data_IF_626498293307
#
_entry.id   IF_626498293307
#
_cell.length_a   1.000
_cell.length_b   1.000
_cell.length_c   1.000
_cell.angle_alpha   90.00
_cell.angle_beta   90.00
_cell.angle_gamma   90.00
#
_symmetry.space_group_name_H-M   'P 1'
#
loop_
_entity.id
_entity.type
_entity.pdbx_description
1 polymer ?
#
# COMPACT_ATOMS: atom_id res chain seq x y z
N UNK A 1 0.26 5.60 -32.84
CA UNK A 1 0.84 5.90 -31.44
C UNK A 1 0.25 5.01 -30.52
N UNK A 2 0.88 3.99 -30.27
CA UNK A 2 0.55 3.87 -28.97
C UNK A 2 1.06 4.65 -27.81
N UNK A 3 0.23 4.02 -26.72
CA UNK A 3 -0.05 4.42 -25.57
C UNK A 3 1.30 3.45 -24.54
N UNK A 4 1.99 4.47 -24.76
CA UNK A 4 3.75 4.76 -23.90
C UNK A 4 3.30 4.05 -22.45
N UNK A 5 3.89 2.77 -21.71
CA UNK A 5 3.36 2.06 -20.54
C UNK A 5 4.34 2.36 -19.81
N UNK A 6 3.96 2.81 -18.59
CA UNK A 6 4.96 3.74 -17.79
C UNK A 6 6.14 2.26 -17.00
N UNK A 7 7.34 2.21 -16.79
CA UNK A 7 8.10 1.28 -15.77
C UNK A 7 7.92 1.06 -15.07
N UNK A 8 6.57 1.85 -14.24
CA UNK A 8 7.11 1.15 -12.68
C UNK A 8 6.22 0.02 -11.78
N UNK A 9 6.17 -0.95 -13.08
CA UNK A 9 5.82 -1.99 -12.38
C UNK A 9 7.06 -2.90 -11.80
N UNK A 10 8.48 -2.55 -12.00
CA UNK A 10 9.39 -3.22 -11.82
C UNK A 10 9.66 -2.82 -10.71
N UNK A 11 9.19 -2.15 -9.63
CA UNK A 11 9.81 -1.14 -8.52
C UNK A 11 8.58 -1.46 -7.52
N UNK A 12 7.37 -2.15 -7.33
CA UNK A 12 6.36 -2.37 -6.18
C UNK A 12 7.02 -4.02 -5.67
N UNK A 13 7.45 -4.62 -6.31
CA UNK A 13 7.89 -6.24 -5.71
C UNK A 13 8.72 -6.12 -5.27
N UNK A 14 9.20 -6.51 -4.06
CA UNK A 14 10.40 -6.91 -3.11
C UNK A 14 11.42 -7.87 -3.96
N UNK A 15 12.89 -7.76 -4.37
CA UNK A 15 13.37 -8.19 -4.98
C UNK A 15 13.68 -10.11 -4.68
N UNK A 16 13.18 -10.86 -4.76
CA UNK A 16 12.87 -12.16 -4.09
C UNK A 16 12.46 -13.51 -4.81
N UNK A 17 12.63 -14.20 -6.40
CA UNK A 17 12.29 -15.18 -6.95
C UNK A 17 12.08 -14.46 -8.24
N UNK A 18 12.64 -15.38 -9.00
CA UNK A 18 11.88 -15.35 -10.60
C UNK A 18 10.45 -15.62 -10.51
N UNK A 19 9.20 -15.12 -10.61
CA UNK A 19 7.75 -15.36 -10.79
C UNK A 19 7.12 -14.33 -10.82
N UNK A 20 7.41 -12.87 -10.87
CA UNK A 20 6.67 -12.03 -11.12
C UNK A 20 6.01 -12.49 -12.72
N UNK A 21 6.78 -13.06 -13.78
CA UNK A 21 6.30 -12.73 -14.95
C UNK A 21 4.88 -13.73 -15.43
N UNK A 22 4.57 -14.49 -14.47
CA UNK A 22 3.41 -15.56 -15.03
C UNK A 22 1.77 -14.81 -14.19
N UNK A 23 1.92 -14.26 -13.19
CA UNK A 23 0.80 -13.29 -13.02
C UNK A 23 0.26 -12.15 -13.57
N UNK A 24 1.43 -11.68 -14.11
CA UNK A 24 0.59 -10.31 -14.94
C UNK A 24 0.86 -10.73 -16.34
N UNK A 25 0.52 -11.57 -17.13
CA UNK A 25 0.33 -12.09 -18.39
C UNK A 25 -1.31 -12.46 -18.46
N UNK A 26 -1.91 -13.03 -17.23
CA UNK A 26 -3.17 -13.35 -17.17
C UNK A 26 -3.98 -12.16 -16.94
N UNK A 27 -3.38 -10.89 -16.61
CA UNK A 27 -4.18 -10.24 -15.89
C UNK A 27 -4.46 -9.19 -17.58
N UNK A 28 -3.38 -9.17 -18.26
CA UNK A 28 -2.94 -8.45 -19.51
C UNK A 28 -4.20 -9.18 -20.69
N UNK A 29 -4.44 -10.27 -20.46
CA UNK A 29 -5.49 -10.96 -21.79
C UNK A 29 -6.71 -10.70 -21.30
N UNK A 30 -7.28 -10.16 -19.93
CA UNK A 30 -8.54 -10.25 -19.18
C UNK A 30 -9.38 -8.60 -19.12
N UNK A 31 -8.42 -7.14 -19.68
CA UNK A 31 -8.89 -6.39 -19.94
C UNK A 31 -10.46 -6.08 -20.76
N UNK A 32 -11.15 -6.49 -20.18
CA UNK A 32 -12.44 -5.82 -21.28
C UNK A 32 -12.81 -4.42 -20.98
N UNK A 33 -13.01 -4.30 -22.72
CA UNK A 33 -13.10 -2.76 -22.89
C UNK A 33 -13.82 -2.07 -21.70
N UNK A 34 -13.32 -0.93 -21.25
CA UNK A 34 -14.17 0.04 -20.73
C UNK A 34 -15.78 0.38 -20.86
N UNK A 35 -16.57 -0.09 -19.74
CA UNK A 35 -18.08 -0.22 -20.17
C UNK A 35 -18.48 1.05 -19.38
N UNK A 36 -18.87 2.33 -20.37
CA UNK A 36 -19.49 3.05 -19.97
C UNK A 36 -20.74 2.91 -19.07
N UNK A 37 -20.83 3.06 -17.96
CA UNK A 37 -22.00 2.75 -16.58
C UNK A 37 -23.38 3.12 -17.33
N UNK A 38 -24.29 2.63 -17.16
CA UNK A 38 -25.80 3.09 -17.25
C UNK A 38 -25.83 3.59 -16.18
N UNK A 39 -27.45 4.48 -15.91
CA UNK A 39 -27.98 5.34 -15.14
C UNK A 39 -28.50 4.48 -14.14
N UNK A 40 -27.68 4.45 -12.81
CA UNK A 40 -28.66 3.71 -11.87
C UNK A 40 -27.78 4.76 -10.53
N UNK A 41 -29.21 5.75 -9.95
CA UNK A 41 -28.72 6.46 -8.88
C UNK A 41 -28.69 6.20 -7.36
N UNK A 42 -29.27 5.06 -7.34
CA UNK A 42 -29.87 4.29 -5.73
C UNK A 42 -28.75 4.17 -4.67
N UNK A 43 -27.56 3.98 -5.58
CA UNK A 43 -26.84 3.19 -4.36
C UNK A 43 -25.02 4.19 -3.50
N UNK A 44 -24.91 4.96 -4.36
CA UNK A 44 -24.50 6.07 -4.24
C UNK A 44 -23.71 6.96 -3.25
N UNK A 45 -24.19 6.06 -1.69
CA UNK A 45 -23.87 6.13 -0.50
C UNK A 45 -22.70 6.14 0.03
N UNK A 46 -21.62 5.18 -0.34
CA UNK A 46 -20.68 4.55 -0.02
C UNK A 46 -19.73 4.91 -1.25
N UNK A 47 -19.11 5.44 -2.08
CA UNK A 47 -17.99 5.55 -2.66
C UNK A 47 -16.92 5.80 -2.21
N UNK A 48 -15.75 4.67 -1.84
CA UNK A 48 -14.47 5.26 -1.91
C UNK A 48 -13.94 5.65 -3.20
N UNK A 49 -13.59 6.67 -2.99
CA UNK A 49 -12.66 7.67 -4.25
C UNK A 49 -13.98 7.13 -5.18
N UNK A 50 -15.02 8.10 -5.53
CA UNK A 50 -15.80 7.90 -6.75
C UNK A 50 -15.80 8.50 -7.86
N UNK A 51 -14.42 9.16 -8.29
CA UNK A 51 -14.28 9.51 -9.45
C UNK A 51 -13.62 9.01 -10.51
N UNK A 52 -14.24 9.26 -11.69
CA UNK A 52 -14.24 8.36 -13.35
C UNK A 52 -12.54 9.17 -13.48
N UNK A 53 -12.03 10.02 -12.95
CA UNK A 53 -10.27 10.57 -13.43
C UNK A 53 -9.51 10.52 -12.20
N UNK A 54 -9.11 9.36 -11.38
CA UNK A 54 -8.39 9.40 -10.31
C UNK A 54 -6.94 9.22 -10.40
N UNK A 55 -6.32 10.13 -10.23
CA UNK A 55 -5.03 9.69 -10.34
C UNK A 55 -4.32 8.77 -9.80
N UNK A 56 -3.28 7.83 -9.85
CA UNK A 56 -2.71 7.25 -9.35
C UNK A 56 -2.25 7.68 -7.43
N UNK A 57 -1.40 8.68 -7.59
CA UNK A 57 -1.32 10.19 -6.70
C UNK A 57 -2.11 9.81 -5.75
N UNK A 58 -3.81 10.48 -6.23
CA UNK A 58 -4.70 10.46 -5.21
C UNK A 58 -5.65 9.45 -4.58
N UNK A 59 -5.28 7.87 -5.45
CA UNK A 59 -5.71 6.81 -4.70
C UNK A 59 -4.57 6.06 -3.63
N UNK A 60 -3.28 6.54 -3.93
CA UNK A 60 -2.49 5.96 -2.91
C UNK A 60 -1.86 6.75 -1.80
N UNK A 61 -1.96 8.72 -1.85
CA UNK A 61 -1.90 9.06 -1.01
C UNK A 61 -3.25 9.85 -0.69
N UNK A 62 -3.63 10.52 -1.78
CA UNK A 62 -4.48 11.56 -1.06
C UNK A 62 -6.15 11.14 -1.03
N UNK A 63 -6.58 10.08 -1.19
CA UNK A 63 -7.85 9.76 -0.70
C UNK A 63 -8.09 9.44 0.63
N UNK A 64 -9.26 10.08 1.08
CA UNK A 64 -9.51 10.12 2.20
C UNK A 64 -9.40 8.62 2.91
N UNK A 65 -9.95 7.41 2.45
CA UNK A 65 -9.50 6.25 2.50
C UNK A 65 -7.79 5.84 2.84
N UNK A 66 -7.13 6.14 1.86
CA UNK A 66 -5.79 5.88 2.09
C UNK A 66 -5.14 6.81 3.06
N UNK A 67 -5.57 8.05 3.44
CA UNK A 67 -5.03 9.04 4.37
C UNK A 67 -5.47 8.37 5.98
N UNK A 68 -6.91 7.61 6.12
CA UNK A 68 -7.05 6.89 6.91
C UNK A 68 -6.19 5.65 7.16
N UNK A 69 -5.36 4.86 6.25
CA UNK A 69 -4.43 3.84 6.54
C UNK A 69 -3.32 4.37 6.68
N UNK A 70 -2.75 5.63 6.09
CA UNK A 70 -1.07 6.14 6.51
C UNK A 70 -1.22 6.52 8.00
N UNK A 71 -2.92 7.31 8.09
CA UNK A 71 -2.17 7.77 9.58
C UNK A 71 -2.22 6.74 10.57
N UNK A 72 -3.69 5.42 10.24
CA UNK A 72 -3.19 4.33 11.04
C UNK A 72 -2.02 3.71 11.20
N UNK A 73 -0.91 3.38 10.00
CA UNK A 73 0.16 2.99 10.02
C UNK A 73 0.90 3.81 10.75
N UNK A 74 1.35 5.12 10.44
CA UNK A 74 2.37 5.50 11.34
C UNK A 74 2.16 6.16 12.40
N UNK A 75 0.88 5.78 13.17
CA UNK A 75 0.00 6.10 14.73
C UNK A 75 0.92 7.87 15.02
N UNK A 76 1.49 7.33 16.14
CA UNK A 76 2.67 8.67 16.77
C UNK A 76 3.19 9.78 15.50
N UNK A 77 4.17 8.69 14.37
CA UNK A 77 4.71 9.58 13.34
C UNK A 77 3.81 10.77 12.79
N UNK A 78 3.17 11.84 13.42
CA UNK A 78 2.65 12.68 12.60
C UNK A 78 3.18 13.47 11.38
N UNK A 79 4.81 13.65 12.09
CA UNK A 79 5.69 14.71 11.09
C UNK A 79 5.86 13.90 9.62
N UNK A 80 6.25 12.33 9.89
CA UNK A 80 6.32 11.86 8.52
C UNK A 80 4.50 11.30 7.75
N UNK A 81 3.75 11.70 8.17
CA UNK A 81 2.42 11.91 7.83
C UNK A 81 1.58 13.19 7.33
N UNK A 82 2.37 14.42 7.98
CA UNK A 82 2.25 15.52 7.35
C UNK A 82 2.98 16.12 6.07
N UNK A 83 4.09 14.98 5.59
CA UNK A 83 4.38 15.17 4.45
C UNK A 83 3.92 14.72 3.40
N UNK A 84 3.14 13.90 2.97
CA UNK A 84 2.05 13.04 2.48
C UNK A 84 1.34 14.45 1.84
N UNK A 85 1.00 15.33 2.23
CA UNK A 85 0.15 17.03 1.57
C UNK A 85 1.51 17.88 0.91
N UNK A 86 2.84 17.13 0.85
CA UNK A 86 3.93 18.14 0.47
C UNK A 86 4.18 17.62 -1.10
N UNK A 87 3.56 16.25 -1.12
CA UNK A 87 3.83 15.29 -2.42
C UNK A 87 3.07 15.25 -3.77
N UNK A 88 3.13 15.55 -4.95
CA UNK A 88 2.28 15.36 -6.19
C UNK A 88 2.24 14.20 -6.39
N UNK A 89 3.30 13.64 -6.06
CA UNK A 89 3.60 12.15 -6.92
C UNK A 89 3.95 11.04 -5.87
N UNK A 90 3.69 9.94 -6.24
CA UNK A 90 3.67 8.74 -5.11
C UNK A 90 5.29 8.49 -5.16
N UNK A 91 6.01 8.73 -6.54
CA UNK A 91 7.71 8.40 -6.10
C UNK A 91 8.15 9.37 -5.67
N UNK A 92 7.71 10.65 -5.19
CA UNK A 92 8.62 11.84 -4.48
C UNK A 92 8.22 11.26 -2.94
N UNK A 93 6.96 10.65 -2.74
CA UNK A 93 6.34 10.24 -1.44
C UNK A 93 7.36 9.73 -1.19
N UNK A 94 7.69 8.11 -1.89
CA UNK A 94 8.82 6.67 -1.81
C UNK A 94 10.05 7.71 -1.55
N UNK A 95 10.70 8.08 -2.59
CA UNK A 95 11.94 8.61 -2.33
C UNK A 95 12.42 9.52 -1.07
N UNK A 96 11.33 9.88 -0.95
CA UNK A 96 11.40 11.50 0.42
C UNK A 96 11.06 10.44 1.62
N UNK A 97 10.91 9.26 1.60
CA UNK A 97 10.64 8.19 2.65
C UNK A 97 11.64 8.52 4.11
N UNK A 98 11.44 8.91 4.98
CA UNK A 98 12.64 8.80 6.17
C UNK A 98 13.44 7.55 6.32
N UNK A 99 14.65 7.39 6.39
CA UNK A 99 15.51 6.41 6.34
C UNK A 99 15.76 5.73 7.87
N UNK A 100 15.57 4.66 7.62
CA UNK A 100 15.58 4.12 9.44
C UNK A 100 17.30 3.41 9.68
N UNK A 101 17.50 2.80 10.73
CA UNK A 101 18.85 2.18 11.00
C UNK A 101 18.01 0.54 10.61
N UNK A 102 18.33 0.04 9.93
CA UNK A 102 18.28 -1.40 9.68
C UNK A 102 18.91 -2.36 10.73
N UNK A 103 19.52 -2.06 11.76
CA UNK A 103 19.91 -3.27 12.65
C UNK A 103 18.89 -3.93 13.46
N UNK A 104 17.26 -3.20 13.68
CA UNK A 104 16.34 -3.89 14.24
C UNK A 104 15.20 -4.30 13.31
N UNK A 105 14.39 -5.36 13.93
CA UNK A 105 13.24 -5.28 13.28
C UNK A 105 12.29 -4.40 12.75
N UNK A 106 12.39 -3.17 13.88
CA UNK A 106 11.82 -2.25 13.51
C UNK A 106 12.03 -1.08 12.24
N UNK A 107 13.44 -1.22 11.80
CA UNK A 107 13.98 0.08 10.73
C UNK A 107 14.03 -1.27 9.63
N UNK A 108 13.70 -2.30 9.87
CA UNK A 108 13.63 -3.04 8.54
C UNK A 108 12.07 -2.50 7.72
N UNK A 109 10.96 -3.17 9.24
CA UNK A 109 9.50 -2.86 8.68
C UNK A 109 9.34 -1.35 8.10
N UNK A 110 10.08 -0.38 8.73
CA UNK A 110 10.29 1.22 8.12
C UNK A 110 9.96 1.12 7.33
N UNK A 111 11.23 0.87 6.64
CA UNK A 111 12.18 0.90 5.25
C UNK A 111 10.63 -0.19 4.15
N UNK A 112 10.90 -0.70 4.31
CA UNK A 112 9.28 -1.61 3.44
C UNK A 112 8.16 -1.28 3.83
N UNK A 113 7.53 -0.56 4.67
CA UNK A 113 6.46 0.13 5.32
C UNK A 113 5.67 1.08 4.11
N UNK A 114 6.12 1.58 3.38
CA UNK A 114 5.68 2.89 2.06
C UNK A 114 5.13 1.79 0.95
N UNK A 115 5.98 0.62 0.57
CA UNK A 115 5.50 -0.25 -0.59
C UNK A 115 4.28 -1.37 -0.24
N UNK A 116 4.14 -1.58 0.82
CA UNK A 116 3.31 -2.30 1.88
C UNK A 116 1.75 -1.24 1.87
N UNK A 117 1.48 -0.35 1.87
CA UNK A 117 0.98 -0.07 2.15
C UNK A 117 0.47 0.89 0.29
N UNK A 118 1.22 1.25 -0.39
CA UNK A 118 0.57 1.42 -1.74
C UNK A 118 0.45 0.27 -2.08
N UNK A 119 0.96 -1.20 -2.42
CA UNK A 119 0.51 -1.88 -2.82
C UNK A 119 -0.92 -2.87 -2.09
N UNK A 120 -1.16 -2.37 -0.90
CA UNK A 120 -2.41 -2.94 -0.29
C UNK A 120 -3.59 -1.85 -0.76
N UNK A 121 -3.39 -0.55 -1.08
CA UNK A 121 -4.28 0.21 -1.32
C UNK A 121 -4.35 -0.08 -2.54
N UNK A 122 -3.38 -0.45 -3.70
CA UNK A 122 -3.84 -0.27 -4.73
C UNK A 122 -4.57 -1.41 -5.04
N UNK A 123 -4.35 -2.96 -4.66
CA UNK A 123 -4.64 -4.21 -4.29
C UNK A 123 -6.32 -3.95 -3.95
N UNK A 124 -6.63 -3.26 -2.67
CA UNK A 124 -8.11 -2.78 -2.05
C UNK A 124 -8.96 -2.36 -3.30
N UNK A 125 -8.34 -0.98 -3.97
CA UNK A 125 -9.21 -0.52 -5.37
C UNK A 125 -9.26 -1.05 -6.46
N UNK A 126 -8.64 -2.36 -6.63
CA UNK A 126 -9.11 -3.35 -7.81
C UNK A 126 -9.76 -4.14 -7.11
N UNK A 127 -9.61 -4.73 -6.20
CA UNK A 127 -11.06 -5.93 -5.66
C UNK A 127 -12.12 -4.86 -5.33
N UNK A 128 -12.09 -3.67 -5.05
CA UNK A 128 -13.44 -3.11 -5.27
C UNK A 128 -13.92 -2.61 -6.68
N UNK A 129 -13.28 -3.08 -7.53
CA UNK A 129 -13.51 -2.37 -9.02
C UNK A 129 -14.05 -3.50 -9.43
N UNK A 130 -13.30 -4.83 -9.38
CA UNK A 130 -13.35 -5.87 -10.16
C UNK A 130 -14.35 -7.27 -9.35
N UNK A 131 -15.03 -6.76 -7.66
CA UNK A 131 -14.96 -7.80 -7.03
C UNK A 131 -16.27 -7.37 -6.15
N UNK A 132 -16.45 -6.08 -6.12
CA UNK A 132 -17.40 -5.14 -5.58
C UNK A 132 -16.85 -5.17 -4.13
N UNK A 133 -15.36 -5.67 -3.08
CA UNK A 133 -15.10 -5.68 -1.97
C UNK A 133 -14.63 -4.72 -1.52
N UNK A 134 -15.56 -3.44 -0.65
CA UNK A 134 -15.13 -2.69 -0.44
C UNK A 134 -14.56 -2.03 0.75
N UNK A 135 -13.98 -3.80 1.23
CA UNK A 135 -13.16 -3.72 2.49
C UNK A 135 -13.19 -2.80 3.78
N UNK A 136 -12.23 -2.86 4.44
CA UNK A 136 -12.45 -1.78 5.87
C UNK A 136 -11.14 -1.55 6.08
N UNK A 137 -11.10 -0.20 6.51
CA UNK A 137 -9.59 0.00 6.84
C UNK A 137 -8.80 -0.34 7.83
N UNK A 138 -9.59 -0.96 9.02
CA UNK A 138 -9.03 -2.31 9.98
C UNK A 138 -8.11 -3.40 9.46
N UNK A 139 -9.33 -3.71 8.48
CA UNK A 139 -8.63 -4.88 7.80
C UNK A 139 -7.59 -4.78 6.89
N UNK A 140 -7.64 -3.67 6.03
CA UNK A 140 -6.49 -3.66 4.96
C UNK A 140 -5.10 -3.01 5.97
N UNK A 141 -5.01 -2.44 7.12
CA UNK A 141 -4.16 -2.37 8.25
C UNK A 141 -3.53 -3.64 8.68
N UNK A 142 -4.86 -4.47 8.90
CA UNK A 142 -4.09 -5.79 9.41
C UNK A 142 -3.74 -6.79 8.53
N UNK A 143 -3.67 -6.77 7.60
CA UNK A 143 -3.50 -7.37 5.78
C UNK A 143 -2.10 -6.88 5.55
N UNK A 144 -1.96 -5.63 5.86
CA UNK A 144 -0.47 -4.67 5.90
C UNK A 144 0.45 -5.41 6.55
N UNK A 145 -0.18 -5.24 8.09
CA UNK A 145 0.89 -5.73 9.06
C UNK A 145 1.40 -7.15 8.57
N UNK A 146 0.65 -7.86 8.39
CA UNK A 146 0.89 -9.54 7.79
C UNK A 146 1.65 -9.54 6.88
N UNK A 147 1.45 -8.55 5.80
CA UNK A 147 2.09 -8.37 4.67
C UNK A 147 3.81 -7.97 4.63
N UNK A 148 3.96 -7.62 5.74
CA UNK A 148 5.50 -6.57 6.40
C UNK A 148 5.87 -7.94 6.81
N UNK A 149 5.40 -8.95 7.79
CA UNK A 149 5.89 -9.77 8.66
C UNK A 149 6.69 -10.98 7.40
N UNK A 150 5.08 -11.26 6.51
CA UNK A 150 5.51 -12.30 5.63
C UNK A 150 7.12 -11.62 4.71
N UNK A 151 7.16 -10.48 4.50
CA UNK A 151 8.33 -9.94 3.84
C UNK A 151 9.19 -10.10 4.47
N UNK A 152 9.76 -9.76 6.33
CA UNK A 152 10.66 -9.53 6.80
C UNK A 152 11.08 -11.07 7.08
N UNK A 153 9.92 -12.55 6.44
CA UNK A 153 10.06 -13.49 6.65
C UNK A 153 11.59 -14.11 6.86
N UNK A 154 12.51 -14.33 5.96
CA UNK A 154 14.33 -14.35 6.44
C UNK A 154 14.87 -14.40 6.88
N UNK A 155 14.60 -12.55 7.59
CA UNK A 155 15.33 -11.74 8.47
C UNK A 155 15.84 -11.76 9.57
N UNK A 156 17.27 -12.19 10.04
CA UNK A 156 17.60 -12.73 11.62
C UNK A 156 16.91 -11.79 12.78
N UNK A 157 16.97 -10.62 12.39
CA UNK A 157 16.07 -9.87 13.42
C UNK A 157 14.76 -9.74 13.94
N UNK A 158 13.87 -11.31 12.90
CA UNK A 158 12.50 -11.14 13.31
C UNK A 158 12.68 -12.60 14.82
N UNK A 159 13.53 -13.24 14.63
CA UNK A 159 13.46 -14.57 15.07
C UNK A 159 13.34 -14.61 16.48
N UNK A 160 13.16 -13.13 16.88
CA UNK A 160 12.71 -13.08 18.63
C UNK A 160 11.70 -12.68 18.52
N UNK A 161 10.86 -12.05 17.52
CA UNK A 161 9.43 -11.00 17.61
C UNK A 161 8.49 -12.64 16.93
N UNK A 162 7.37 -12.46 17.24
CA UNK A 162 5.98 -13.42 17.20
C UNK A 162 5.08 -11.96 15.88
N UNK A 163 4.14 -12.77 15.26
CA UNK A 163 3.48 -11.55 14.69
C UNK A 163 2.46 -11.27 15.61
N UNK A 164 2.04 -11.97 17.03
CA UNK A 164 1.16 -11.22 17.58
C UNK A 164 1.92 -10.26 18.65
N UNK A 165 3.03 -10.47 18.56
CA UNK A 165 3.23 -9.07 19.69
C UNK A 165 3.63 -8.11 18.72
N UNK A 166 4.39 -8.05 17.34
CA UNK A 166 3.91 -7.54 16.46
C UNK A 166 2.78 -6.37 16.03
N UNK A 167 1.63 -7.34 16.30
CA UNK A 167 0.31 -6.64 16.06
C UNK A 167 -0.39 -5.82 17.16
N UNK A 168 0.27 -6.41 18.32
CA UNK A 168 -0.08 -5.85 19.56
C UNK A 168 0.51 -4.40 20.01
N UNK A 169 1.77 -4.35 20.04
CA UNK A 169 2.72 -3.19 19.91
C UNK A 169 3.07 -2.47 18.55
N UNK A 170 2.49 -2.06 17.44
CA UNK A 170 3.05 -1.98 16.41
C UNK A 170 3.58 -0.32 16.38
N UNK A 171 3.01 0.36 17.28
CA UNK A 171 4.04 2.19 17.33
C UNK A 171 5.29 1.32 18.01
N UNK A 172 4.85 0.58 19.09
CA UNK A 172 6.53 0.15 19.61
C UNK A 172 7.28 -0.23 18.70
N UNK A 173 7.53 -1.62 18.34
CA UNK A 173 8.18 -1.80 17.11
C UNK A 173 8.99 -0.97 16.09
N UNK A 174 7.62 0.04 15.67
CA UNK A 174 8.00 0.60 14.70
C UNK A 174 9.04 1.80 15.19
N UNK A 175 8.90 2.19 16.98
CA UNK A 175 9.90 3.49 17.66
C UNK A 175 11.24 2.82 17.98
N UNK A 176 11.44 1.70 17.32
CA UNK A 176 12.51 1.14 17.46
C UNK A 176 13.53 1.24 16.15
N UNK A 177 12.71 1.71 15.65
CA UNK A 177 13.18 2.40 13.85
C UNK A 177 14.56 3.38 14.35
N UNK A 178 14.34 4.54 15.09
CA UNK A 178 15.39 4.88 15.54
C UNK A 178 16.25 5.04 16.58
N UNK A 179 16.45 4.09 17.04
CA UNK A 179 17.73 3.84 18.27
C UNK A 179 18.39 3.00 17.42
#
# INVERSE_FOLDING_TARGET
MGPSFSPWFTFIAPPTSDKPQLLFSTARTHLPSLRQPDQDEGLRGKWRCGLMNESITYILLHCPFSLEIWSSMLGTRMEVYARIFEVDKVEEWLISWPKARYHNLGGLLWGILPYAICWMLWKARNNLVFQQDVGSAVRICKDIKGLLWHWVAISPERRHHTYGEMLANWDLVLSESWI
#
